data_IF_440400285663
#
_entry.id   IF_440400285663
#
_cell.length_a   1.000
_cell.length_b   1.000
_cell.length_c   1.000
_cell.angle_alpha   90.00
_cell.angle_beta   90.00
_cell.angle_gamma   90.00
#
_symmetry.space_group_name_H-M   'P 1'
#
loop_
_entity.id
_entity.type
_entity.pdbx_description
1 polymer ?
#
# COMPACT_ATOMS: atom_id res chain seq x y z
N UNK A 1 -20.66 5.55 -25.11
CA UNK A 1 -21.13 5.55 -23.41
C UNK A 1 -19.83 5.01 -22.59
N UNK A 2 -18.60 5.98 -22.06
CA UNK A 2 -17.54 5.69 -21.26
C UNK A 2 -18.48 4.45 -20.16
N UNK A 3 -17.38 3.30 -19.77
CA UNK A 3 -18.05 2.58 -19.00
C UNK A 3 -18.57 3.69 -17.84
N UNK A 4 -19.70 2.56 -17.10
CA UNK A 4 -19.77 3.56 -15.49
C UNK A 4 -18.71 2.87 -14.52
N UNK A 5 -18.72 4.12 -13.85
CA UNK A 5 -17.74 3.48 -12.41
C UNK A 5 -18.47 2.32 -12.03
N UNK A 6 -18.03 1.13 -11.66
CA UNK A 6 -18.99 0.34 -10.86
C UNK A 6 -19.41 0.84 -9.76
N UNK A 7 -20.49 0.57 -8.54
CA UNK A 7 -20.80 0.88 -7.61
C UNK A 7 -19.90 1.52 -6.34
N UNK A 8 -19.17 0.48 -6.43
CA UNK A 8 -18.52 0.99 -5.20
C UNK A 8 -17.35 1.97 -5.53
N UNK A 9 -16.71 2.36 -6.67
CA UNK A 9 -16.28 3.40 -6.68
C UNK A 9 -17.04 4.77 -6.74
N UNK A 10 -18.02 4.64 -7.43
CA UNK A 10 -19.42 6.06 -6.96
C UNK A 10 -19.57 6.20 -5.59
N UNK A 11 -19.43 4.76 -4.66
CA UNK A 11 -19.50 5.07 -3.06
C UNK A 11 -18.17 5.77 -2.48
N UNK A 12 -16.99 5.43 -3.14
CA UNK A 12 -15.66 5.78 -2.83
C UNK A 12 -15.78 7.45 -2.70
N UNK A 13 -15.82 7.91 -3.75
CA UNK A 13 -16.09 9.24 -4.65
C UNK A 13 -16.88 9.81 -3.49
N UNK A 14 -17.91 9.67 -3.38
CA UNK A 14 -18.78 10.31 -2.41
C UNK A 14 -18.19 9.99 -1.09
N UNK A 15 -17.53 9.20 -0.29
CA UNK A 15 -16.76 9.21 1.06
C UNK A 15 -15.32 9.84 0.40
N UNK A 16 -14.13 10.30 -0.17
CA UNK A 16 -13.27 11.09 -0.30
C UNK A 16 -13.93 12.11 -0.52
N UNK A 17 -14.92 12.72 -1.29
CA UNK A 17 -15.38 14.24 -0.81
C UNK A 17 -16.02 14.76 0.39
N UNK A 18 -16.11 13.73 1.35
CA UNK A 18 -16.72 14.60 2.67
C UNK A 18 -14.89 15.37 3.11
N UNK A 19 -15.81 16.50 4.49
CA UNK A 19 -14.69 17.22 4.36
C UNK A 19 -14.76 17.67 6.06
N UNK A 20 -13.63 17.81 6.93
CA UNK A 20 -14.02 18.21 8.46
C UNK A 20 -14.57 19.64 8.11
N UNK A 21 -14.86 19.84 9.58
CA UNK A 21 -15.19 21.38 10.18
C UNK A 21 -14.28 22.43 9.89
N UNK A 22 -13.33 22.20 9.49
CA UNK A 22 -11.76 23.17 8.69
C UNK A 22 -11.97 23.52 7.09
N UNK A 23 -12.62 22.67 6.55
CA UNK A 23 -13.26 22.23 5.13
C UNK A 23 -11.97 21.20 4.92
N UNK A 24 -10.68 20.80 5.15
CA UNK A 24 -10.16 19.95 4.48
C UNK A 24 -10.61 18.26 4.48
N UNK A 25 -9.91 17.85 2.99
CA UNK A 25 -10.52 16.43 2.98
C UNK A 25 -10.25 15.41 3.76
N UNK A 26 -11.84 14.43 4.01
CA UNK A 26 -11.15 13.60 4.81
C UNK A 26 -9.97 12.85 4.30
N UNK A 27 -9.09 11.81 5.07
CA UNK A 27 -8.24 10.77 4.94
C UNK A 27 -8.51 9.73 5.20
N UNK A 28 -9.53 9.54 3.58
CA UNK A 28 -9.81 7.67 3.37
C UNK A 28 -8.68 6.61 3.21
N UNK A 29 -8.70 5.91 4.43
CA UNK A 29 -7.92 4.48 4.61
C UNK A 29 -8.75 3.10 4.29
N UNK A 30 -7.91 2.48 3.05
CA UNK A 30 -8.60 1.12 2.73
C UNK A 30 -8.59 0.20 4.40
N UNK A 31 -9.25 -0.50 4.35
CA UNK A 31 -9.26 -1.98 4.91
C UNK A 31 -8.47 -2.89 4.20
N UNK A 32 -7.23 -3.50 4.67
CA UNK A 32 -6.61 -4.16 4.44
C UNK A 32 -6.60 -5.21 3.84
N UNK A 33 -7.76 -6.28 4.50
CA UNK A 33 -8.41 -7.31 4.19
C UNK A 33 -9.47 -6.62 2.99
N UNK A 34 -10.07 -5.70 2.41
CA UNK A 34 -10.93 -5.23 1.75
C UNK A 34 -10.27 -5.06 0.01
N UNK A 35 -11.39 -5.64 -0.76
CA UNK A 35 -10.99 -4.78 -1.86
C UNK A 35 -10.65 -3.86 -2.43
N UNK A 36 -9.55 -3.35 -2.82
CA UNK A 36 -9.11 -1.59 -3.15
C UNK A 36 -8.04 -1.25 -3.76
N UNK A 37 -7.56 -2.22 -4.49
CA UNK A 37 -6.64 -1.84 -5.57
C UNK A 37 -7.15 -1.54 -7.05
N UNK A 38 -7.93 -1.83 -7.52
CA UNK A 38 -8.35 -1.57 -8.95
C UNK A 38 -8.90 0.08 -8.68
N UNK A 39 -9.33 0.56 -7.72
CA UNK A 39 -10.19 2.23 -7.54
C UNK A 39 -9.20 3.29 -7.39
N UNK A 40 -9.50 4.08 -7.50
CA UNK A 40 -9.15 5.76 -7.49
C UNK A 40 -9.61 6.18 -6.14
N UNK A 41 -8.95 7.18 -5.31
CA UNK A 41 -9.21 8.04 -5.04
C UNK A 41 -8.69 9.69 -5.64
N UNK A 42 -9.78 10.52 -5.72
CA UNK A 42 -9.75 11.77 -6.02
C UNK A 42 -8.84 11.39 -7.33
N UNK A 43 -9.03 10.34 -8.48
CA UNK A 43 -9.13 10.44 -9.14
C UNK A 43 -6.91 9.64 -9.47
N UNK A 44 -6.61 9.66 -8.92
CA UNK A 44 -5.45 8.73 -8.75
C UNK A 44 -5.17 7.04 -7.77
N UNK A 45 -4.85 6.20 -8.71
CA UNK A 45 -4.72 4.79 -8.07
C UNK A 45 -4.55 4.90 -6.63
N UNK A 46 -5.22 4.15 -5.97
CA UNK A 46 -5.27 4.43 -4.58
C UNK A 46 -4.05 3.20 -3.88
N UNK A 47 -3.32 2.61 -4.36
CA UNK A 47 -2.37 1.71 -3.95
C UNK A 47 -1.11 3.07 -4.28
N UNK A 48 -0.96 3.85 -4.93
CA UNK A 48 0.06 4.64 -5.21
C UNK A 48 -0.12 6.01 -3.69
N UNK A 49 -1.18 5.95 -3.78
CA UNK A 49 -1.71 7.22 -2.42
C UNK A 49 -1.41 6.00 -0.84
N UNK A 50 -1.41 5.29 -0.78
CA UNK A 50 -1.37 4.38 -0.18
C UNK A 50 0.43 4.61 0.11
N UNK A 51 1.15 4.23 -0.66
CA UNK A 51 2.45 4.34 -0.69
C UNK A 51 2.79 5.56 -0.63
N UNK A 52 2.92 6.11 -1.13
CA UNK A 52 3.19 7.89 -1.42
C UNK A 52 2.97 8.71 -0.74
N UNK A 53 2.11 8.82 -0.03
CA UNK A 53 1.13 9.78 0.73
C UNK A 53 0.72 9.48 1.97
N UNK A 54 -0.19 8.38 2.55
CA UNK A 54 -0.82 8.00 3.54
C UNK A 54 -0.15 7.37 4.80
N UNK A 55 1.25 6.02 3.80
CA UNK A 55 2.20 5.24 4.98
C UNK A 55 2.99 5.66 4.23
N UNK A 56 3.66 6.58 3.99
CA UNK A 56 5.42 6.44 3.81
C UNK A 56 6.27 6.74 4.85
N UNK A 57 5.68 7.26 5.84
CA UNK A 57 6.44 7.29 7.12
C UNK A 57 6.39 5.23 7.77
N UNK A 58 5.39 4.81 7.91
CA UNK A 58 5.09 3.41 8.29
C UNK A 58 5.80 2.08 7.88
N UNK A 59 5.75 2.96 6.04
CA UNK A 59 6.84 2.04 5.66
C UNK A 59 8.09 1.99 5.72
N UNK A 60 8.44 3.43 5.44
CA UNK A 60 10.11 2.82 6.46
C UNK A 60 10.26 2.45 7.54
N UNK A 61 9.65 2.76 8.62
CA UNK A 61 9.24 2.36 9.79
C UNK A 61 9.44 1.14 10.12
N UNK A 62 8.51 0.07 9.10
CA UNK A 62 8.28 -0.96 8.68
C UNK A 62 9.78 -1.96 8.56
N UNK A 63 9.99 -1.20 7.73
CA UNK A 63 11.72 -1.99 6.54
C UNK A 63 12.62 -1.91 7.83
N UNK A 64 12.75 -0.67 8.83
CA UNK A 64 13.60 -0.51 9.43
C UNK A 64 13.73 -1.51 11.08
N UNK A 65 12.47 -1.60 11.32
CA UNK A 65 11.90 -2.92 12.24
C UNK A 65 12.22 -4.50 11.70
N UNK A 66 11.68 -4.90 10.15
CA UNK A 66 11.90 -5.77 9.61
C UNK A 66 13.46 -6.49 9.79
N UNK A 67 14.61 -5.08 9.89
CA UNK A 67 15.32 -5.32 9.38
C UNK A 67 16.54 -5.51 10.58
N UNK A 68 16.15 -5.05 11.59
CA UNK A 68 16.67 -5.08 13.20
C UNK A 68 16.45 -6.53 13.39
N UNK A 69 14.86 -7.13 13.91
CA UNK A 69 14.53 -8.10 13.62
C UNK A 69 15.23 -9.04 13.46
N UNK A 70 15.75 -9.17 11.89
CA UNK A 70 16.38 -10.05 10.56
C UNK A 70 17.84 -10.00 11.29
N UNK A 71 18.33 -8.81 11.70
CA UNK A 71 19.84 -9.41 12.13
C UNK A 71 19.68 -10.19 13.75
N UNK A 72 19.23 -9.83 14.36
CA UNK A 72 18.92 -10.70 15.89
C UNK A 72 18.44 -12.05 15.18
N UNK A 73 18.26 -12.47 14.28
CA UNK A 73 17.36 -14.12 13.84
C UNK A 73 17.63 -14.82 12.57
N UNK A 74 18.72 -14.07 12.14
CA UNK A 74 19.89 -14.09 10.80
C UNK A 74 19.57 -14.29 9.92
N UNK A 75 18.42 -13.51 9.26
CA UNK A 75 17.53 -13.11 7.68
C UNK A 75 17.76 -11.99 7.73
N UNK A 76 17.01 -11.33 6.02
CA UNK A 76 17.33 -10.37 5.72
C UNK A 76 15.51 -9.92 5.08
N UNK A 77 15.46 -8.51 5.05
CA UNK A 77 14.83 -8.52 3.77
C UNK A 77 14.18 -9.41 2.52
N UNK A 78 15.28 -9.36 2.30
CA UNK A 78 15.66 -10.37 0.72
C UNK A 78 14.90 -11.64 1.18
N UNK A 79 15.16 -12.34 2.55
CA UNK A 79 14.13 -13.34 2.81
C UNK A 79 12.80 -13.68 3.11
N UNK A 80 12.65 -12.28 3.92
CA UNK A 80 11.20 -11.91 4.36
C UNK A 80 10.45 -11.60 2.74
N UNK A 81 11.11 -10.88 1.55
CA UNK A 81 10.37 -10.70 0.20
C UNK A 81 9.90 -12.32 -0.19
N UNK A 82 11.31 -13.09 -0.29
CA UNK A 82 11.58 -14.81 -0.86
C UNK A 82 10.33 -15.63 -0.36
N UNK A 83 10.01 -15.54 1.35
CA UNK A 83 9.47 -16.44 1.62
C UNK A 83 8.38 -15.72 2.41
N UNK A 84 7.83 -14.44 2.50
CA UNK A 84 6.39 -14.27 3.42
C UNK A 84 6.02 -12.87 2.79
N UNK A 85 6.04 -12.84 1.32
CA UNK A 85 5.43 -11.87 0.46
C UNK A 85 4.56 -12.11 -0.75
N UNK A 86 3.97 -10.77 -1.58
CA UNK A 86 2.99 -11.37 -2.34
C UNK A 86 3.59 -9.94 -3.23
N UNK A 87 2.35 -9.92 -4.60
CA UNK A 87 2.81 -9.04 -5.77
C UNK A 87 2.26 -7.32 -4.53
N UNK A 88 1.51 -7.16 -3.47
CA UNK A 88 0.88 -5.98 -2.82
C UNK A 88 2.37 -5.68 -1.55
N UNK A 89 2.52 -6.91 -1.25
CA UNK A 89 3.79 -6.42 -0.08
C UNK A 89 4.89 -5.68 -0.57
N UNK A 90 5.03 -6.52 -1.81
CA UNK A 90 6.19 -6.29 -2.77
C UNK A 90 6.43 -4.99 -3.42
N UNK A 91 4.95 -4.24 -4.02
CA UNK A 91 4.87 -3.01 -4.53
C UNK A 91 4.58 -1.82 -3.09
N UNK A 92 4.10 -2.14 -2.07
CA UNK A 92 3.87 -1.34 -0.84
C UNK A 92 5.51 -1.22 -0.46
N UNK A 93 5.84 -2.20 0.17
CA UNK A 93 6.67 -2.25 1.09
C UNK A 93 8.25 -2.73 0.37
N UNK A 94 8.29 -4.00 -0.07
CA UNK A 94 9.69 -4.43 -1.08
C UNK A 94 10.57 -4.38 -2.30
N UNK A 95 9.33 -3.59 -3.05
CA UNK A 95 9.36 -3.40 -4.45
C UNK A 95 11.48 -3.37 -4.73
N UNK A 96 11.84 -2.47 -4.16
CA UNK A 96 13.21 -1.75 -4.17
C UNK A 96 14.35 -2.86 -3.47
N UNK A 97 13.67 -3.77 -3.14
CA UNK A 97 15.13 -5.33 -2.03
C UNK A 97 15.33 -5.99 -3.51
N UNK A 98 16.07 -5.97 -3.98
CA UNK A 98 16.57 -7.15 -4.94
C UNK A 98 16.77 -8.13 -4.41
N UNK A 99 16.09 -9.26 -4.99
CA UNK A 99 15.92 -10.95 -4.67
C UNK A 99 17.22 -11.27 -5.97
N UNK A 100 18.44 -11.37 -5.43
CA UNK A 100 19.33 -12.06 -6.37
C UNK A 100 18.71 -13.50 -6.56
N UNK A 101 18.65 -14.22 -7.79
CA UNK A 101 18.12 -15.43 -8.44
C UNK A 101 19.56 -16.19 -7.73
N UNK A 102 19.02 -17.11 -6.92
CA UNK A 102 20.26 -18.33 -6.64
C UNK A 102 19.95 -19.47 -7.73
N UNK A 103 20.39 -19.75 -8.65
CA UNK A 103 20.46 -21.00 -9.47
C UNK A 103 19.91 -22.48 -9.07
N UNK A 104 19.04 -22.96 -9.30
CA UNK A 104 18.68 -24.11 -9.06
C UNK A 104 19.42 -24.86 -9.00
#
# INVERSE_FOLDING_TARGET
MAPHPNYAQQVLDKWAAYKDDDGKQSIVRSHWAKECYQYKINGKPWVEKLRNELYKSEIAEFKGLMTEIGKKHGWTLVDLKKRSSNEVLDYLYLEYVVVSQTEK
#
